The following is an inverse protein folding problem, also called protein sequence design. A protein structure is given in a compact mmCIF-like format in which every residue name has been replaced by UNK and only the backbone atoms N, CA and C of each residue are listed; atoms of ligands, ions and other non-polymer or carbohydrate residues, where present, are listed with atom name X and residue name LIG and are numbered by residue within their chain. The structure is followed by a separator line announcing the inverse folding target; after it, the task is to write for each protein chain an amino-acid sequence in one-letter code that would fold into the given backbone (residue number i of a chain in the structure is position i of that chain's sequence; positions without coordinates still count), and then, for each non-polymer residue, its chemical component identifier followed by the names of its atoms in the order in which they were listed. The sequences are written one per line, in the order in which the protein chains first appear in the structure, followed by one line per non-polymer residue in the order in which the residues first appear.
data_IF_397542040280
#
_entry.id   IF_397542040280
#
_cell.length_a   1.000
_cell.length_b   1.000
_cell.length_c   1.000
_cell.angle_alpha   90.00
_cell.angle_beta   90.00
_cell.angle_gamma   90.00
#
_symmetry.space_group_name_H-M   'P 1'
#
loop_
_entity.id
_entity.type
_entity.pdbx_description
1 polymer ?
#
# COMPACT_ATOMS: atom_id res chain seq x y z
N UNK A 1 13.57 25.90 -10.32
CA UNK A 1 13.63 24.25 -10.58
C UNK A 1 15.30 24.03 -10.79
N UNK A 2 16.04 24.20 -10.64
CA UNK A 2 16.99 23.60 -11.00
C UNK A 2 17.93 22.57 -10.40
N UNK A 3 17.63 21.79 -9.66
CA UNK A 3 17.93 21.44 -8.42
C UNK A 3 17.75 19.72 -9.12
N UNK A 4 16.89 19.52 -10.04
CA UNK A 4 17.06 18.17 -10.46
C UNK A 4 17.05 18.21 -12.19
N UNK A 5 17.41 19.36 -12.86
CA UNK A 5 17.55 19.34 -14.00
C UNK A 5 18.86 18.72 -15.20
N UNK A 6 19.53 18.40 -14.18
CA UNK A 6 21.12 17.74 -14.69
C UNK A 6 21.30 16.49 -13.93
N UNK A 7 20.78 15.90 -12.72
CA UNK A 7 21.06 15.04 -11.77
C UNK A 7 19.97 13.64 -12.09
N UNK A 8 19.39 13.84 -12.63
CA UNK A 8 17.83 13.11 -12.66
C UNK A 8 17.03 12.95 -14.15
N UNK A 9 17.27 11.77 -14.70
CA UNK A 9 16.92 11.45 -16.30
C UNK A 9 15.95 10.60 -15.41
N UNK A 10 14.70 11.61 -16.25
CA UNK A 10 13.16 11.17 -15.44
C UNK A 10 12.51 10.16 -16.52
N UNK A 11 12.85 9.51 -17.23
CA UNK A 11 12.64 8.50 -18.05
C UNK A 11 13.09 7.27 -17.35
N UNK A 12 14.27 7.04 -16.58
CA UNK A 12 14.78 6.02 -16.59
C UNK A 12 14.40 5.93 -14.68
N UNK A 13 14.01 7.12 -14.51
CA UNK A 13 13.08 7.36 -12.71
C UNK A 13 11.83 6.61 -12.67
N UNK A 14 10.93 7.21 -13.47
CA UNK A 14 9.98 6.13 -13.83
C UNK A 14 9.55 5.05 -14.41
N UNK A 15 10.81 4.52 -14.81
CA UNK A 15 11.13 3.08 -15.01
C UNK A 15 11.54 2.27 -14.05
N UNK A 16 11.58 2.57 -13.07
CA UNK A 16 12.44 2.45 -11.52
C UNK A 16 13.79 1.71 -11.70
N UNK A 17 14.77 2.64 -13.05
CA UNK A 17 16.06 1.97 -13.23
C UNK A 17 17.01 3.06 -12.38
N UNK A 18 16.65 3.62 -12.00
CA UNK A 18 17.64 4.46 -11.01
C UNK A 18 17.95 3.80 -9.38
N UNK A 19 19.21 3.65 -9.05
CA UNK A 19 18.82 3.02 -7.66
C UNK A 19 18.54 4.39 -6.68
N UNK A 20 17.79 3.53 -5.72
CA UNK A 20 17.46 4.62 -4.61
C UNK A 20 19.17 4.84 -3.79
N UNK A 21 19.05 5.98 -3.24
CA UNK A 21 20.26 6.66 -2.30
C UNK A 21 20.14 5.97 -1.19
N UNK A 22 19.14 4.95 -0.97
CA UNK A 22 18.95 4.21 0.37
C UNK A 22 18.17 3.15 0.22
N UNK A 23 18.68 1.56 0.23
CA UNK A 23 18.31 0.30 0.12
C UNK A 23 18.09 -0.34 1.48
N UNK A 24 16.81 -0.42 2.02
CA UNK A 24 16.60 -1.17 3.57
C UNK A 24 16.78 -2.20 3.18
N UNK A 25 17.56 -3.01 4.40
CA UNK A 25 17.57 -4.09 4.65
C UNK A 25 16.11 -5.24 4.79
N UNK A 26 16.32 -6.35 4.13
CA UNK A 26 14.97 -6.53 4.87
C UNK A 26 15.45 -8.30 4.96
N UNK A 27 14.36 -8.88 5.53
CA UNK A 27 14.57 -9.96 6.43
C UNK A 27 13.71 -10.57 6.43
N UNK A 28 13.87 -10.81 4.77
CA UNK A 28 12.50 -12.04 4.41
C UNK A 28 10.70 -11.35 4.36
N UNK A 29 10.14 -12.21 3.85
CA UNK A 29 8.69 -11.56 3.14
C UNK A 29 7.64 -11.31 4.73
N UNK A 30 8.06 -11.88 5.73
CA UNK A 30 7.18 -10.81 7.13
C UNK A 30 8.56 -10.04 7.68
N UNK A 31 9.03 -9.21 6.99
CA UNK A 31 10.24 -8.40 8.16
C UNK A 31 9.28 -7.04 8.56
N UNK A 32 9.02 -7.27 9.90
CA UNK A 32 8.56 -5.78 10.21
C UNK A 32 9.40 -4.66 11.28
N UNK A 33 10.18 -4.78 10.79
CA UNK A 33 11.56 -4.51 11.77
C UNK A 33 11.33 -2.83 11.51
N UNK A 34 10.44 -2.26 10.45
CA UNK A 34 10.30 -0.96 9.71
C UNK A 34 8.90 -0.58 10.56
N UNK A 35 8.30 -1.24 11.25
CA UNK A 35 6.87 -1.09 11.90
C UNK A 35 7.41 -0.70 13.35
N UNK A 36 6.50 0.16 14.15
CA UNK A 36 6.16 0.38 14.99
C UNK A 36 5.75 -1.09 16.18
N UNK A 37 6.38 -1.29 16.83
CA UNK A 37 5.88 -2.84 17.66
C UNK A 37 4.60 -2.53 18.03
N UNK A 38 4.05 -1.52 18.68
CA UNK A 38 2.61 -0.75 19.17
C UNK A 38 1.65 -1.70 18.45
N UNK A 39 2.12 -1.70 17.03
CA UNK A 39 1.22 -2.38 15.93
C UNK A 39 1.42 -3.66 15.90
N UNK A 40 2.75 -4.65 15.63
CA UNK A 40 2.91 -5.60 15.68
C UNK A 40 2.79 -6.94 16.37
N UNK A 41 2.51 -6.22 18.09
CA UNK A 41 2.11 -6.78 18.79
C UNK A 41 0.69 -6.93 18.84
N UNK A 42 -0.06 -6.30 18.61
CA UNK A 42 -1.31 -6.06 18.35
C UNK A 42 -2.01 -7.19 17.89
N UNK A 43 -2.57 -8.12 18.44
CA UNK A 43 -3.54 -9.31 17.61
C UNK A 43 -4.38 -9.04 15.91
N UNK A 44 -3.65 -9.66 15.20
CA UNK A 44 -4.58 -9.11 13.57
C UNK A 44 -6.08 -9.68 13.86
N UNK A 45 -6.73 -8.33 14.58
CA UNK A 45 -8.26 -8.73 15.18
C UNK A 45 -8.58 -7.60 14.71
N UNK A 46 -10.52 -7.22 13.86
CA UNK A 46 -10.90 -6.55 13.86
C UNK A 46 -11.74 -6.25 15.00
N UNK A 47 -11.96 -4.75 15.69
CA UNK A 47 -12.59 -4.44 16.58
C UNK A 47 -14.36 -4.76 16.43
N UNK A 48 -14.82 -5.65 17.29
CA UNK A 48 -16.18 -5.93 17.24
C UNK A 48 -17.25 -4.68 17.06
N UNK A 49 -18.32 -5.28 16.29
CA UNK A 49 -19.27 -4.00 15.49
C UNK A 49 -19.80 -3.80 17.01
N UNK A 50 -20.64 -2.31 16.71
CA UNK A 50 -22.07 -1.86 17.81
C UNK A 50 -22.78 -1.71 17.15
N UNK A 51 -24.11 -2.63 16.96
CA UNK A 51 -25.16 -2.28 16.14
C UNK A 51 -25.97 -1.19 16.22
N UNK A 52 -25.98 -0.75 17.47
CA UNK A 52 -26.04 0.87 17.40
C UNK A 52 -25.95 2.20 16.86
N UNK A 53 -24.15 2.16 16.54
CA UNK A 53 -23.44 3.08 15.58
C UNK A 53 -23.63 2.65 14.19
N UNK A 54 -23.46 1.13 13.84
CA UNK A 54 -23.57 0.56 12.42
C UNK A 54 -25.32 1.45 11.80
N UNK A 55 -26.15 1.13 12.54
CA UNK A 55 -27.53 1.11 11.88
C UNK A 55 -28.25 3.04 12.03
N UNK A 56 -27.22 3.87 12.34
CA UNK A 56 -26.92 5.29 12.19
C UNK A 56 -26.22 5.53 10.88
N UNK A 57 -25.23 5.01 10.19
CA UNK A 57 -24.45 5.41 9.46
C UNK A 57 -25.34 4.88 8.24
N UNK A 58 -25.42 6.54 7.12
CA UNK A 58 -26.31 6.16 5.82
C UNK A 58 -25.31 5.40 5.12
N UNK A 59 -25.68 4.25 4.42
CA UNK A 59 -25.15 3.03 3.57
C UNK A 59 -25.21 3.73 1.94
N UNK A 60 -25.91 4.80 1.63
CA UNK A 60 -25.49 5.59 0.60
C UNK A 60 -24.88 6.30 0.01
N UNK A 61 -23.92 6.73 1.24
CA UNK A 61 -22.70 7.21 1.07
C UNK A 61 -21.75 6.54 1.06
N UNK A 62 -22.01 4.90 0.58
CA UNK A 62 -20.66 4.24 0.30
C UNK A 62 -21.63 3.34 -1.40
N UNK A 63 -22.15 3.85 -1.91
CA UNK A 63 -22.41 3.81 -3.52
C UNK A 63 -21.09 3.54 -3.79
N UNK A 64 -20.97 3.27 -4.71
CA UNK A 64 -20.19 2.57 -6.00
C UNK A 64 -18.51 2.65 -5.36
N UNK A 65 -18.25 2.20 -3.80
CA UNK A 65 -17.15 2.04 -2.93
C UNK A 65 -16.43 0.40 -4.02
N UNK A 66 -16.81 -0.14 -4.43
CA UNK A 66 -16.73 -1.76 -4.69
C UNK A 66 -15.65 -1.45 -5.79
N UNK A 67 -14.64 -1.75 -5.90
CA UNK A 67 -13.05 -1.75 -6.73
C UNK A 67 -12.40 -2.59 -6.72
N UNK A 68 -12.33 -3.27 -7.56
CA UNK A 68 -11.33 -4.69 -8.17
C UNK A 68 -10.74 -4.13 -9.09
N UNK A 69 -8.96 -4.49 -8.62
CA UNK A 69 -8.01 -3.80 -9.68
C UNK A 69 -8.53 -4.84 -11.31
N UNK A 70 -8.66 -4.43 -12.40
CA UNK A 70 -9.02 -5.33 -13.82
C UNK A 70 -7.87 -5.75 -14.17
N UNK A 71 -6.60 -5.25 -13.47
CA UNK A 71 -5.45 -5.74 -14.36
C UNK A 71 -4.52 -7.21 -13.31
N UNK A 72 -5.46 -7.60 -12.31
CA UNK A 72 -4.98 -8.57 -11.67
C UNK A 72 -5.19 -9.87 -12.08
N UNK A 73 -6.34 -9.64 -12.98
CA UNK A 73 -6.48 -10.97 -13.54
C UNK A 73 -5.70 -11.34 -14.62
N UNK A 74 -5.26 -10.42 -15.58
CA UNK A 74 -4.22 -10.96 -16.72
C UNK A 74 -2.73 -10.95 -16.12
N UNK A 75 -2.42 -11.16 -14.53
CA UNK A 75 -1.02 -11.54 -14.67
C UNK A 75 -1.06 -12.88 -14.04
N UNK A 76 -2.50 -13.78 -13.42
CA UNK A 76 -2.31 -14.77 -13.10
C UNK A 76 -1.60 -16.13 -14.26
N UNK A 77 -2.46 -15.69 -15.47
CA UNK A 77 -1.72 -16.22 -16.94
C UNK A 77 -0.24 -16.16 -17.26
N UNK A 78 0.60 -15.60 -16.30
CA UNK A 78 2.23 -15.28 -16.86
C UNK A 78 2.64 -15.85 -16.04
N UNK A 79 2.65 -17.61 -16.30
CA UNK A 79 3.43 -18.25 -15.45
C UNK A 79 5.16 -18.56 -16.32
#
# INVERSE_FOLDING_TARGET
MLFFRYSIDWELLVERRITPPYNPNINGDRDLQRFDTSFTNEDPALTPDEPEVIARIDQSEFDGFEYVNPLIFNKEDSV
#
